data_IF_404653947706
#
_entry.id   IF_404653947706
#
_cell.length_a   1.000
_cell.length_b   1.000
_cell.length_c   1.000
_cell.angle_alpha   90.00
_cell.angle_beta   90.00
_cell.angle_gamma   90.00
#
_symmetry.space_group_name_H-M   'P 1'
#
loop_
_entity.id
_entity.type
_entity.pdbx_description
1 polymer ?
#
# COMPACT_ATOMS: atom_id res chain seq x y z
N UNK A 1 26.20 -6.70 0.46
CA UNK A 1 25.30 -7.49 -0.64
C UNK A 1 26.55 -7.19 -1.83
N UNK A 2 26.10 -7.92 -3.39
CA UNK A 2 26.92 -7.82 -4.34
C UNK A 2 25.93 -6.79 -5.24
N UNK A 3 24.97 -6.51 -4.96
CA UNK A 3 24.86 -5.16 -5.80
C UNK A 3 24.66 -3.98 -4.70
N UNK A 4 25.65 -2.93 -5.03
CA UNK A 4 25.79 -1.55 -4.42
C UNK A 4 24.87 -0.19 -4.86
N UNK A 5 23.83 -0.97 -5.97
CA UNK A 5 22.81 0.12 -5.93
C UNK A 5 21.58 -0.43 -6.03
N UNK A 6 20.51 0.14 -5.36
CA UNK A 6 19.19 -0.38 -5.41
C UNK A 6 18.56 1.00 -6.58
N UNK A 7 17.92 0.51 -7.43
CA UNK A 7 17.11 1.40 -8.49
C UNK A 7 15.62 1.15 -8.48
N UNK A 8 14.75 2.10 -7.52
CA UNK A 8 13.49 1.82 -7.46
C UNK A 8 12.92 2.79 -8.58
N UNK A 9 12.03 1.75 -9.73
CA UNK A 9 11.05 2.92 -10.38
C UNK A 9 9.48 2.62 -9.69
N UNK A 10 8.77 3.87 -10.18
CA UNK A 10 7.56 4.18 -9.44
C UNK A 10 7.27 5.01 -10.53
N UNK A 11 6.23 4.42 -10.96
CA UNK A 11 5.23 4.92 -12.38
C UNK A 11 4.67 6.21 -12.00
N UNK A 12 4.17 6.78 -10.86
CA UNK A 12 3.52 7.93 -10.76
C UNK A 12 3.56 8.18 -8.86
N UNK A 13 2.71 9.48 -8.39
CA UNK A 13 2.45 10.15 -7.48
C UNK A 13 0.93 9.37 -6.89
N UNK A 14 0.88 8.62 -6.50
CA UNK A 14 -0.62 8.24 -6.02
C UNK A 14 -0.63 8.08 -4.25
N UNK A 15 -1.76 7.98 -4.03
CA UNK A 15 -2.53 8.59 -2.83
C UNK A 15 -1.62 7.65 -1.47
N UNK A 16 -0.76 6.71 -1.66
CA UNK A 16 -0.46 6.11 -0.80
C UNK A 16 1.44 6.64 -1.25
N UNK A 17 2.24 7.41 -1.90
CA UNK A 17 3.19 7.05 -1.95
C UNK A 17 4.25 7.66 -1.30
N UNK A 18 3.85 8.39 -0.38
CA UNK A 18 4.90 9.29 0.82
C UNK A 18 5.29 7.90 1.85
N UNK A 19 3.98 6.91 1.84
CA UNK A 19 3.98 5.67 2.92
C UNK A 19 4.51 4.73 2.88
N UNK A 20 4.44 4.39 1.01
CA UNK A 20 5.06 3.30 0.44
C UNK A 20 6.24 3.07 -0.38
N UNK A 21 6.25 4.20 -0.57
CA UNK A 21 7.77 4.09 -1.37
C UNK A 21 8.77 5.09 -1.01
N UNK A 22 8.61 6.33 -0.57
CA UNK A 22 9.77 7.39 0.15
C UNK A 22 9.89 6.92 1.63
N UNK A 23 8.70 6.23 2.70
CA UNK A 23 9.15 5.62 3.92
C UNK A 23 9.90 4.01 3.80
N UNK A 24 9.87 3.12 2.72
CA UNK A 24 10.57 2.40 2.48
C UNK A 24 11.73 2.58 1.90
N UNK A 25 12.04 3.67 0.88
CA UNK A 25 13.42 4.03 0.56
C UNK A 25 14.13 4.54 1.67
N UNK A 26 13.50 5.72 2.58
CA UNK A 26 14.10 6.19 3.37
C UNK A 26 14.91 5.02 4.78
N UNK A 27 13.84 4.21 4.97
CA UNK A 27 14.51 3.26 5.89
C UNK A 27 15.63 2.01 5.11
N UNK A 28 14.81 2.14 3.60
CA UNK A 28 16.63 1.15 3.37
C UNK A 28 18.06 1.75 3.55
N UNK A 29 17.68 3.28 2.99
CA UNK A 29 18.69 4.16 3.47
C UNK A 29 19.69 3.94 4.40
N UNK A 30 18.72 4.42 5.61
CA UNK A 30 19.22 4.32 6.75
C UNK A 30 19.56 3.11 7.69
N UNK A 31 19.75 2.09 6.88
CA UNK A 31 20.39 1.06 7.10
C UNK A 31 21.84 1.04 6.53
N UNK A 32 21.75 1.68 5.32
CA UNK A 32 23.29 1.77 4.66
C UNK A 32 23.53 0.33 3.43
N UNK A 33 21.91 -0.34 3.06
CA UNK A 33 22.34 -0.94 2.86
C UNK A 33 22.42 -1.58 1.16
N UNK A 34 22.75 -0.04 1.08
CA UNK A 34 23.20 0.25 -0.87
C UNK A 34 23.69 1.41 -0.45
N UNK A 35 25.11 1.43 -1.29
CA UNK A 35 25.98 2.80 -1.59
C UNK A 35 25.66 3.61 -2.33
N UNK A 36 24.68 3.17 -3.33
CA UNK A 36 23.67 4.39 -3.96
C UNK A 36 21.93 3.82 -4.31
N UNK A 37 21.47 4.75 -3.87
CA UNK A 37 19.88 4.55 -3.92
C UNK A 37 19.28 5.82 -5.07
N UNK A 38 18.55 4.98 -6.23
CA UNK A 38 17.93 5.78 -7.09
C UNK A 38 16.10 5.62 -7.19
N UNK A 39 15.37 6.83 -6.55
CA UNK A 39 13.92 6.75 -7.32
C UNK A 39 13.85 7.10 -8.91
N UNK A 40 13.37 6.00 -9.53
CA UNK A 40 12.75 6.32 -11.24
C UNK A 40 11.51 6.73 -10.86
N UNK A 41 11.45 7.79 -10.70
CA UNK A 41 9.97 8.58 -10.77
C UNK A 41 9.18 8.94 -11.91
N UNK A 42 8.07 8.57 -12.56
CA UNK A 42 7.37 8.29 -14.07
C UNK A 42 6.43 9.90 -13.48
N UNK A 43 6.93 10.93 -14.52
CA UNK A 43 6.16 12.23 -14.28
C UNK A 43 5.47 12.31 -16.31
N UNK A 44 4.57 13.00 -15.73
CA UNK A 44 3.34 13.05 -17.00
C UNK A 44 3.59 14.65 -18.00
N UNK A 45 3.95 15.53 -17.07
CA UNK A 45 4.31 16.56 -17.32
C UNK A 45 5.35 17.24 -16.39
N UNK A 46 6.14 18.34 -16.70
CA UNK A 46 6.91 19.50 -15.85
C UNK A 46 6.07 19.94 -15.19
N UNK A 47 5.01 20.47 -14.30
CA UNK A 47 4.16 20.83 -13.41
C UNK A 47 4.27 19.84 -12.37
N UNK A 48 4.37 18.38 -12.22
CA UNK A 48 4.48 17.31 -11.49
C UNK A 48 5.28 16.88 -11.10
N UNK A 49 6.49 17.40 -12.06
CA UNK A 49 7.98 17.22 -11.38
C UNK A 49 7.96 18.91 -10.36
N UNK A 50 7.86 19.99 -10.78
CA UNK A 50 7.82 21.03 -9.67
C UNK A 50 7.09 20.63 -8.77
N UNK A 51 5.99 20.38 -8.65
CA UNK A 51 5.08 19.72 -7.56
C UNK A 51 5.92 18.63 -6.86
N UNK A 52 6.31 17.85 -6.87
CA UNK A 52 6.62 16.82 -6.79
C UNK A 52 8.21 17.73 -5.77
N UNK A 53 8.95 18.36 -6.44
CA UNK A 53 10.14 19.05 -5.90
C UNK A 53 9.82 19.81 -4.77
N UNK A 54 9.15 20.17 -4.79
CA UNK A 54 8.65 20.91 -3.71
C UNK A 54 8.26 20.34 -1.94
N UNK A 55 8.40 19.05 -2.20
CA UNK A 55 8.33 18.04 -1.25
C UNK A 55 9.58 18.27 -0.31
N UNK A 56 9.58 18.02 1.11
CA UNK A 56 10.69 17.35 1.75
C UNK A 56 11.54 16.42 1.52
N UNK A 57 12.81 15.82 0.58
CA UNK A 57 12.50 14.48 0.52
C UNK A 57 14.25 14.20 0.83
N UNK A 58 14.68 13.30 0.71
CA UNK A 58 16.02 13.15 1.71
C UNK A 58 16.84 13.32 0.91
N UNK A 59 18.08 14.20 1.73
CA UNK A 59 18.48 15.03 0.31
C UNK A 59 19.78 14.02 0.01
N UNK A 60 19.68 12.26 0.51
CA UNK A 60 20.85 11.50 -0.17
C UNK A 60 20.40 10.96 -0.66
N UNK A 61 19.18 10.86 -1.32
CA UNK A 61 17.86 9.78 -2.23
C UNK A 61 17.77 10.48 -3.51
N UNK A 62 19.12 10.14 -4.70
CA UNK A 62 19.08 10.40 -5.92
C UNK A 62 17.85 10.54 -6.54
N UNK A 63 17.01 11.02 -6.97
CA UNK A 63 15.52 10.83 -8.04
C UNK A 63 15.60 11.39 -9.46
N UNK A 64 15.58 10.27 -10.08
CA UNK A 64 15.69 10.55 -11.77
C UNK A 64 14.33 10.38 -12.17
N UNK A 65 14.01 11.41 -13.02
CA UNK A 65 12.57 11.38 -13.78
C UNK A 65 12.84 10.73 -15.58
N UNK A 66 11.81 10.13 -15.46
CA UNK A 66 11.13 9.73 -16.45
C UNK A 66 9.35 10.47 -17.28
N UNK A 67 9.41 10.67 -18.71
CA UNK A 67 8.03 10.41 -19.03
C UNK A 67 7.25 9.34 -19.01
N UNK A 68 6.36 9.37 -18.48
CA UNK A 68 5.04 8.12 -18.24
C UNK A 68 4.16 8.84 -19.73
N UNK A 69 3.12 8.02 -19.88
CA UNK A 69 2.22 7.84 -21.03
C UNK A 69 1.16 7.41 -20.23
N UNK A 70 -0.29 7.04 -21.11
CA UNK A 70 -0.87 6.17 -20.83
C UNK A 70 -0.96 5.01 -21.06
N UNK A 71 -1.34 4.30 -20.19
CA UNK A 71 -1.18 2.67 -20.22
C UNK A 71 -1.67 1.78 -20.98
N UNK A 72 -1.59 2.43 -22.42
CA UNK A 72 -1.68 1.56 -23.61
C UNK A 72 -0.90 1.08 -24.59
N UNK A 73 -1.01 -0.08 -25.73
CA UNK A 73 0.25 -0.59 -26.09
C UNK A 73 0.93 0.12 -26.83
N UNK A 74 0.24 0.90 -27.49
CA UNK A 74 1.69 1.59 -28.51
C UNK A 74 2.60 2.86 -27.56
N UNK A 75 2.19 3.15 -26.00
CA UNK A 75 3.03 4.00 -25.59
C UNK A 75 4.00 2.93 -24.53
N UNK A 76 3.92 2.10 -24.96
CA UNK A 76 5.12 1.10 -24.17
C UNK A 76 6.29 1.75 -24.85
N UNK A 77 6.67 1.69 -26.12
CA UNK A 77 7.94 2.15 -26.57
C UNK A 77 8.42 3.27 -26.28
N UNK A 78 7.05 4.40 -25.75
CA UNK A 78 7.77 5.78 -25.76
C UNK A 78 7.93 5.42 -24.55
N UNK A 79 7.78 4.81 -23.67
CA UNK A 79 7.71 4.80 -21.99
C UNK A 79 8.91 3.92 -21.86
N UNK A 80 9.47 2.95 -22.93
CA UNK A 80 10.84 2.57 -23.02
C UNK A 80 12.05 3.56 -23.44
N UNK A 81 11.34 4.28 -24.93
CA UNK A 81 12.38 4.87 -24.43
C UNK A 81 12.86 5.90 -23.81
N UNK A 82 11.83 6.69 -22.88
CA UNK A 82 11.81 7.31 -21.95
C UNK A 82 12.51 6.95 -20.97
N UNK A 83 12.35 5.78 -20.35
CA UNK A 83 13.37 4.94 -19.13
C UNK A 83 14.86 5.08 -19.77
N UNK A 84 15.19 4.13 -21.05
CA UNK A 84 15.93 3.96 -21.45
C UNK A 84 17.02 5.45 -21.39
N UNK A 85 16.58 6.42 -22.22
CA UNK A 85 17.52 7.76 -21.51
C UNK A 85 17.61 8.34 -20.41
N UNK A 86 16.55 8.05 -19.34
CA UNK A 86 17.11 8.56 -18.02
C UNK A 86 18.19 7.34 -17.33
N UNK A 87 17.99 6.27 -17.65
CA UNK A 87 19.04 5.05 -17.50
C UNK A 87 21.00 5.63 -17.73
N UNK A 88 20.55 5.75 -19.52
CA UNK A 88 21.87 6.65 -19.83
C UNK A 88 22.24 7.99 -19.48
N UNK A 89 21.49 8.49 -18.24
CA UNK A 89 22.58 9.65 -17.59
C UNK A 89 23.04 9.09 -16.55
N UNK A 90 22.92 8.06 -16.40
CA UNK A 90 23.28 7.91 -15.25
C UNK A 90 25.02 6.82 -15.19
N UNK A 91 26.14 7.44 -14.59
CA UNK A 91 27.11 6.43 -14.58
C UNK A 91 27.37 5.46 -13.89
N UNK A 92 26.72 4.81 -14.39
CA UNK A 92 26.19 3.00 -13.51
C UNK A 92 26.83 1.86 -13.84
N UNK A 93 27.21 0.87 -13.12
CA UNK A 93 27.30 -0.39 -13.58
C UNK A 93 25.89 -1.21 -13.12
N UNK A 94 25.56 -1.50 -14.77
CA UNK A 94 24.24 -2.12 -14.10
C UNK A 94 24.06 -3.50 -13.78
N UNK A 95 25.50 -4.17 -13.79
CA UNK A 95 25.45 -5.58 -13.24
C UNK A 95 25.95 -5.80 -11.71
N UNK A 96 25.80 -4.38 -11.22
CA UNK A 96 26.35 -4.04 -9.61
C UNK A 96 24.56 -3.13 -9.40
N UNK A 97 23.41 -3.13 -9.97
CA UNK A 97 22.21 -2.84 -9.61
C UNK A 97 21.11 -3.90 -9.48
N UNK A 98 20.61 -3.57 -8.55
CA UNK A 98 19.08 -4.16 -8.23
C UNK A 98 18.54 -3.37 -8.78
N UNK A 99 17.22 -3.75 -9.43
CA UNK A 99 15.83 -3.31 -10.01
C UNK A 99 14.84 -3.83 -9.22
N UNK A 100 14.40 -2.78 -8.30
CA UNK A 100 13.29 -2.89 -7.81
C UNK A 100 11.82 -1.97 -8.21
N UNK A 101 11.49 -2.54 -8.96
CA UNK A 101 9.70 -1.97 -9.78
C UNK A 101 8.46 -2.16 -8.87
N UNK A 102 7.88 -0.95 -8.86
CA UNK A 102 6.64 -0.96 -8.30
C UNK A 102 5.27 -1.40 -10.06
N UNK A 103 5.20 -2.26 -9.70
CA UNK A 103 4.52 -2.65 -10.84
C UNK A 103 4.55 -3.48 -12.29
N UNK A 104 3.04 -4.40 -12.58
CA UNK A 104 4.00 -5.00 -13.47
C UNK A 104 4.54 -4.66 -15.00
N UNK A 105 3.51 -3.51 -15.07
CA UNK A 105 3.55 -3.08 -16.13
C UNK A 105 5.01 -2.17 -17.28
N UNK A 106 5.65 -1.32 -15.70
CA UNK A 106 6.74 -0.74 -15.55
C UNK A 106 7.98 -1.83 -15.70
N UNK A 107 7.78 -3.28 -14.97
CA UNK A 107 8.64 -4.12 -14.86
C UNK A 107 8.64 -4.71 -16.54
N UNK A 108 7.63 -4.77 -17.11
CA UNK A 108 7.75 -5.80 -18.31
C UNK A 108 8.64 -4.38 -19.35
N UNK A 109 8.13 -3.59 -19.25
CA UNK A 109 8.83 -2.13 -20.05
C UNK A 109 10.58 -2.20 -19.90
N UNK A 110 10.89 -1.88 -18.54
CA UNK A 110 12.24 -1.98 -18.20
C UNK A 110 13.08 -3.10 -18.91
N UNK A 111 12.73 -4.67 -18.70
CA UNK A 111 12.56 -5.56 -19.08
C UNK A 111 12.41 -6.18 -20.43
N UNK A 112 12.24 -4.86 -20.96
CA UNK A 112 12.53 -4.83 -23.43
C UNK A 112 13.32 -3.27 -23.35
N UNK A 113 13.80 -2.79 -22.57
CA UNK A 113 14.47 -1.87 -22.32
C UNK A 113 16.02 -2.27 -22.39
N UNK A 114 16.29 -3.24 -21.20
CA UNK A 114 17.45 -4.01 -20.33
C UNK A 114 17.90 -5.14 -21.56
N UNK A 115 18.67 -5.97 -21.20
CA UNK A 115 19.59 -6.80 -21.88
C UNK A 115 18.98 -7.85 -21.03
N UNK A 116 19.01 -9.13 -21.62
CA UNK A 116 18.11 -10.24 -20.97
C UNK A 116 19.20 -10.69 -19.88
N UNK A 117 20.56 -10.46 -19.72
CA UNK A 117 21.55 -10.54 -19.09
C UNK A 117 21.08 -10.09 -17.15
N UNK A 118 20.16 -8.56 -17.53
CA UNK A 118 20.14 -7.85 -16.39
C UNK A 118 18.47 -8.50 -15.54
N UNK A 119 17.95 -9.49 -16.39
CA UNK A 119 16.65 -9.10 -16.10
C UNK A 119 16.21 -9.92 -14.91
N UNK A 120 17.52 -10.80 -14.29
CA UNK A 120 17.58 -11.45 -13.32
C UNK A 120 17.73 -10.42 -11.79
N UNK A 121 17.90 -9.23 -12.14
CA UNK A 121 18.24 -8.27 -11.34
C UNK A 121 17.36 -7.57 -10.84
N UNK A 122 15.72 -7.84 -11.68
CA UNK A 122 14.21 -7.03 -11.85
C UNK A 122 13.82 -8.09 -10.86
N UNK A 123 13.02 -6.99 -9.85
CA UNK A 123 12.36 -7.39 -8.61
C UNK A 123 10.70 -6.99 -9.29
N UNK A 124 9.77 -7.09 -10.03
CA UNK A 124 8.22 -6.60 -9.93
C UNK A 124 7.68 -6.61 -8.69
N UNK A 125 6.98 -5.79 -8.16
CA UNK A 125 6.58 -5.49 -6.65
C UNK A 125 4.81 -5.13 -7.46
N UNK A 126 4.31 -6.35 -7.37
CA UNK A 126 2.81 -6.80 -8.04
C UNK A 126 1.80 -5.86 -6.32
N UNK A 127 1.42 -4.85 -6.91
CA UNK A 127 0.29 -4.46 -5.55
C UNK A 127 -1.32 -4.70 -5.58
N UNK A 128 -1.72 -5.33 -6.70
CA UNK A 128 -3.02 -5.52 -6.92
C UNK A 128 -3.59 -6.20 -8.30
N UNK A 129 -4.90 -6.53 -8.67
CA UNK A 129 -5.33 -6.97 -9.76
C UNK A 129 -5.45 -6.24 -10.65
N UNK A 130 -4.92 -5.13 -11.39
CA UNK A 130 -4.50 -4.42 -12.31
C UNK A 130 -5.92 -4.54 -13.66
N UNK A 131 -5.35 -5.82 -13.82
CA UNK A 131 -6.77 -5.82 -15.25
C UNK A 131 -8.00 -5.91 -14.93
N UNK A 132 -8.37 -6.06 -13.23
CA UNK A 132 -9.72 -6.28 -12.81
C UNK A 132 -9.78 -4.59 -12.63
N UNK A 133 -9.15 -4.04 -11.50
CA UNK A 133 -9.16 -2.71 -11.48
C UNK A 133 -10.31 -2.05 -12.57
N UNK A 134 -9.15 -2.19 -13.26
CA UNK A 134 -9.21 -1.35 -14.89
C UNK A 134 -10.65 -1.99 -15.32
N UNK A 135 -10.81 -3.55 -15.17
CA UNK A 135 -12.25 -3.78 -15.62
C UNK A 135 -13.43 -3.09 -14.50
N UNK A 136 -13.28 -2.96 -13.55
CA UNK A 136 -14.54 -2.52 -12.47
C UNK A 136 -14.65 -0.92 -12.41
N UNK A 137 -13.39 -0.37 -12.56
CA UNK A 137 -13.21 0.97 -12.04
C UNK A 137 -13.14 1.97 -12.93
N UNK A 138 -12.42 1.47 -14.14
CA UNK A 138 -11.91 2.78 -15.28
C UNK A 138 -12.96 2.95 -16.31
N UNK A 139 -13.80 4.18 -15.99
CA UNK A 139 -14.37 4.75 -16.84
C UNK A 139 -13.89 5.29 -17.94
N UNK A 140 -14.36 4.82 -19.27
CA UNK A 140 -14.07 5.02 -20.39
C UNK A 140 -14.67 4.35 -21.92
N UNK A 141 -14.39 5.16 -22.98
CA UNK A 141 -14.76 4.02 -24.10
C UNK A 141 -14.88 2.63 -24.08
N UNK A 142 -15.25 1.87 -24.71
CA UNK A 142 -15.34 0.21 -24.90
C UNK A 142 -13.66 -0.07 -25.24
N UNK A 143 -13.15 0.07 -26.81
CA UNK A 143 -12.36 0.45 -27.41
C UNK A 143 -10.86 0.84 -26.53
N UNK A 144 -11.13 2.06 -26.36
CA UNK A 144 -9.82 2.06 -24.79
C UNK A 144 -9.38 1.34 -23.69
N UNK A 145 -10.86 0.48 -23.14
CA UNK A 145 -11.00 -0.17 -21.81
C UNK A 145 -10.31 -1.14 -22.36
N UNK A 146 -10.63 -1.90 -23.60
CA UNK A 146 -10.22 -3.32 -23.63
C UNK A 146 -8.56 -3.22 -24.67
N UNK A 147 -8.23 -2.08 -24.95
CA UNK A 147 -6.68 -1.77 -25.34
C UNK A 147 -5.81 -1.91 -23.90
N UNK A 148 -6.34 -0.98 -22.88
CA UNK A 148 -5.81 -1.15 -21.84
C UNK A 148 -5.48 -2.48 -21.38
N UNK A 149 -6.97 -3.24 -20.84
CA UNK A 149 -6.80 -4.51 -20.50
C UNK A 149 -6.14 -5.20 -20.93
N UNK A 150 -6.02 -5.19 -22.39
CA UNK A 150 -5.29 -6.13 -22.92
C UNK A 150 -3.52 -5.91 -23.07
N UNK A 151 -3.48 -4.48 -22.62
CA UNK A 151 -1.77 -4.09 -22.38
C UNK A 151 -1.32 -4.47 -20.89
N UNK A 152 -2.52 -4.17 -19.72
CA UNK A 152 -2.13 -5.04 -18.20
C UNK A 152 -2.05 -6.62 -18.27
N UNK A 153 -3.12 -7.28 -19.48
CA UNK A 153 -3.24 -8.65 -19.01
C UNK A 153 -1.76 -9.18 -20.14
N UNK A 154 -1.14 -8.97 -20.51
CA UNK A 154 0.21 -8.72 -21.46
C UNK A 154 1.73 -8.81 -20.48
N UNK A 155 0.99 -7.26 -19.67
CA UNK A 155 2.08 -7.05 -18.67
C UNK A 155 2.81 -8.14 -17.14
N UNK A 156 1.29 -8.30 -16.83
CA UNK A 156 0.74 -9.56 -15.80
C UNK A 156 1.67 -10.96 -16.76
N UNK A 157 0.95 -11.33 -17.78
CA UNK A 157 1.72 -12.19 -18.37
C UNK A 157 3.22 -12.37 -17.99
N UNK A 158 3.48 -11.49 -18.43
CA UNK A 158 5.05 -11.41 -18.32
C UNK A 158 6.25 -11.21 -17.12
N UNK A 159 5.05 -11.16 -16.75
CA UNK A 159 5.84 -11.52 -15.16
C UNK A 159 6.67 -13.17 -14.84
N UNK A 160 5.92 -14.13 -15.80
CA UNK A 160 6.95 -15.33 -15.74
C UNK A 160 8.31 -15.17 -16.60
N UNK A 161 8.92 -14.01 -16.62
CA UNK A 161 10.06 -14.11 -17.26
C UNK A 161 10.95 -13.49 -16.07
N UNK A 162 10.55 -13.14 -14.88
CA UNK A 162 11.37 -12.51 -13.74
C UNK A 162 11.45 -13.61 -13.25
N UNK A 163 12.84 -14.32 -12.35
CA UNK A 163 13.29 -15.04 -11.01
C UNK A 163 12.37 -14.77 -9.85
N UNK A 164 12.22 -13.64 -9.69
CA UNK A 164 11.60 -13.33 -8.34
C UNK A 164 10.71 -12.10 -8.70
N UNK A 165 9.68 -12.34 -7.41
CA UNK A 165 8.52 -11.24 -7.81
C UNK A 165 7.68 -11.29 -6.26
N UNK A 166 7.75 -10.33 -6.10
CA UNK A 166 7.02 -9.19 -4.86
C UNK A 166 5.63 -8.99 -5.07
N UNK A 167 4.56 -9.71 -4.21
CA UNK A 167 3.24 -9.08 -4.10
C UNK A 167 2.42 -9.18 -2.30
N UNK A 168 1.67 -7.93 -2.72
CA UNK A 168 1.46 -7.59 -1.58
C UNK A 168 0.85 -8.71 -0.27
N UNK A 169 0.10 -9.64 -0.79
CA UNK A 169 -0.69 -10.44 -0.38
C UNK A 169 -0.87 -11.74 -0.43
N UNK A 170 -0.84 -12.92 -0.05
CA UNK A 170 -1.42 -14.77 -0.18
C UNK A 170 -2.13 -14.86 -1.03
N UNK A 171 -3.28 -14.02 -1.00
CA UNK A 171 -4.64 -13.91 -1.88
C UNK A 171 -3.92 -13.76 -3.16
N UNK A 172 -3.36 -12.44 -3.50
CA UNK A 172 -2.62 -11.97 -4.91
C UNK A 172 -1.59 -13.24 -5.03
N UNK A 173 -0.98 -13.49 -4.65
CA UNK A 173 -0.25 -14.59 -5.15
C UNK A 173 -1.24 -15.74 -5.57
N UNK A 174 -2.05 -16.31 -4.92
CA UNK A 174 -2.74 -17.52 -5.64
C UNK A 174 -3.54 -17.00 -6.49
N UNK A 175 -4.18 -16.01 -6.66
CA UNK A 175 -4.35 -15.28 -8.28
C UNK A 175 -3.32 -15.54 -9.16
N UNK A 176 -2.30 -14.63 -9.17
CA UNK A 176 -1.18 -15.02 -10.14
C UNK A 176 -0.88 -16.29 -10.60
N UNK A 177 -0.75 -17.10 -9.53
CA UNK A 177 -1.17 -18.38 -10.04
C UNK A 177 -1.88 -19.17 -10.83
N UNK A 178 -3.40 -18.98 -10.26
CA UNK A 178 -4.20 -19.40 -10.66
C UNK A 178 -4.69 -19.14 -11.88
N UNK A 179 -4.62 -17.68 -12.11
CA UNK A 179 -4.98 -16.76 -13.30
C UNK A 179 -4.52 -16.71 -14.24
N UNK A 180 -2.85 -16.49 -14.37
CA UNK A 180 -1.93 -16.52 -15.13
C UNK A 180 -0.52 -17.61 -15.66
N UNK A 181 -0.98 -18.60 -14.52
CA UNK A 181 0.28 -19.69 -14.43
C UNK A 181 1.59 -19.35 -14.37
N UNK A 182 1.78 -18.21 -13.19
CA UNK A 182 2.92 -17.45 -12.31
C UNK A 182 3.03 -18.91 -11.96
N UNK A 183 4.45 -19.10 -11.94
CA UNK A 183 5.36 -19.94 -10.91
C UNK A 183 5.05 -19.69 -9.31
N UNK A 184 4.53 -20.38 -8.69
CA UNK A 184 4.29 -20.00 -7.28
C UNK A 184 5.78 -19.85 -6.31
N UNK A 185 6.87 -20.78 -7.06
CA UNK A 185 7.99 -20.42 -6.31
C UNK A 185 8.92 -19.35 -5.93
N UNK A 186 8.42 -18.73 -7.12
CA UNK A 186 9.00 -17.32 -7.27
C UNK A 186 8.56 -16.06 -6.49
N UNK A 187 7.58 -16.74 -6.05
CA UNK A 187 6.80 -15.31 -5.39
C UNK A 187 7.08 -15.04 -3.78
N UNK A 188 7.33 -14.16 -3.50
CA UNK A 188 7.43 -13.58 -2.44
C UNK A 188 6.31 -12.63 -1.81
N UNK A 189 5.78 -12.32 -0.48
CA UNK A 189 4.52 -12.36 0.01
C UNK A 189 5.45 -10.63 0.79
N UNK A 190 5.41 -9.53 0.59
CA UNK A 190 5.52 -8.50 1.41
C UNK A 190 4.47 -7.66 1.83
N UNK A 191 3.47 -6.83 2.80
CA UNK A 191 2.53 -6.56 2.72
C UNK A 191 2.83 -4.61 3.01
N UNK A 192 1.99 -4.46 2.93
CA UNK A 192 1.80 -2.56 3.05
C UNK A 192 2.17 -2.52 4.20
N UNK A 193 3.34 -1.65 4.33
CA UNK A 193 4.04 -1.34 5.49
C UNK A 193 3.11 0.10 6.13
N UNK A 194 3.75 -0.27 7.57
CA UNK A 194 2.91 1.07 8.67
C UNK A 194 4.65 1.55 8.93
N UNK A 195 4.60 2.90 8.90
CA UNK A 195 5.52 3.43 9.25
C UNK A 195 5.97 3.35 10.86
N UNK A 196 6.77 3.86 11.12
CA UNK A 196 7.96 3.34 12.34
C UNK A 196 6.64 4.48 14.40
N UNK A 197 6.34 5.49 13.36
CA UNK A 197 5.40 6.02 14.20
C UNK A 197 4.02 5.51 14.48
N UNK A 198 3.76 4.36 13.59
CA UNK A 198 2.44 3.52 14.12
C UNK A 198 2.70 2.60 14.89
N UNK A 199 2.80 2.70 16.26
CA UNK A 199 2.57 1.73 17.30
C UNK A 199 1.60 2.56 18.47
N UNK A 200 1.25 1.57 19.32
CA UNK A 200 0.09 1.95 20.30
C UNK A 200 1.17 2.71 21.57
N UNK A 201 0.28 3.93 21.60
CA UNK A 201 1.10 4.97 22.78
C UNK A 201 -0.31 5.38 23.86
N UNK A 202 -0.02 4.93 24.69
CA UNK A 202 -1.17 5.27 25.78
C UNK A 202 -0.98 6.57 26.31
N UNK A 203 0.33 7.53 26.11
CA UNK A 203 0.16 8.91 26.62
C UNK A 203 -0.16 9.68 25.14
N UNK A 204 0.02 9.24 23.80
CA UNK A 204 -0.38 9.82 23.21
C UNK A 204 -2.15 9.59 22.64
N UNK A 205 -2.55 8.86 23.38
CA UNK A 205 -3.93 8.66 23.58
C UNK A 205 -4.46 9.30 24.32
N UNK A 206 -4.18 9.35 25.64
CA UNK A 206 -4.12 10.16 26.22
C UNK A 206 -4.44 11.59 25.96
N UNK A 207 -3.40 12.28 25.81
CA UNK A 207 -3.41 13.76 25.24
C UNK A 207 -4.51 13.48 23.92
N UNK A 208 -4.80 12.83 22.49
CA UNK A 208 -5.88 13.15 21.68
C UNK A 208 -7.11 12.89 22.35
N UNK A 209 -7.11 12.04 23.16
CA UNK A 209 -8.86 12.13 23.52
C UNK A 209 -9.55 13.65 24.29
N UNK A 210 -8.31 13.98 25.59
CA UNK A 210 -8.49 15.44 25.62
C UNK A 210 -8.68 16.37 25.19
N UNK A 211 -8.18 16.41 23.69
CA UNK A 211 -8.02 17.36 22.88
C UNK A 211 -9.15 17.08 21.97
N UNK A 212 -10.01 15.70 21.67
CA UNK A 212 -11.31 15.72 21.05
C UNK A 212 -12.20 15.42 22.00
N UNK A 213 -12.07 16.17 23.30
CA UNK A 213 -13.05 16.27 24.76
C UNK A 213 -13.74 15.12 24.65
N UNK A 214 -12.86 14.13 24.93
CA UNK A 214 -13.33 13.21 25.11
C UNK A 214 -13.48 12.58 26.24
N UNK A 215 -13.90 11.49 27.31
CA UNK A 215 -14.09 11.33 28.55
C UNK A 215 -13.42 10.09 28.12
N UNK A 216 -12.45 9.00 29.49
CA UNK A 216 -12.60 8.00 29.51
C UNK A 216 -13.14 6.37 29.05
N UNK A 217 -14.71 6.76 29.59
CA UNK A 217 -15.58 5.61 29.32
C UNK A 217 -16.07 5.91 27.76
N UNK A 218 -15.71 6.82 27.16
CA UNK A 218 -15.98 6.76 25.97
C UNK A 218 -15.62 6.08 24.87
N UNK A 219 -16.37 5.09 23.89
CA UNK A 219 -16.03 4.03 22.70
C UNK A 219 -16.17 5.04 21.70
N UNK A 220 -14.65 4.96 20.75
CA UNK A 220 -14.60 6.32 19.58
C UNK A 220 -13.96 5.06 18.81
N UNK A 221 -15.40 5.43 17.41
CA UNK A 221 -14.78 3.95 16.54
C UNK A 221 -13.92 5.17 14.87
N UNK A 222 -12.98 4.76 14.48
CA UNK A 222 -12.31 5.38 13.61
C UNK A 222 -12.70 4.84 12.32
N UNK A 223 -12.91 5.63 11.86
CA UNK A 223 -12.88 5.33 9.52
C UNK A 223 -11.86 6.34 9.20
N UNK A 224 -10.85 5.74 8.42
CA UNK A 224 -10.25 6.74 7.55
C UNK A 224 -9.90 6.07 6.29
N UNK A 225 -10.43 7.08 5.24
CA UNK A 225 -10.20 6.64 3.69
C UNK A 225 -9.74 7.47 3.24
N UNK A 226 -8.60 7.32 2.19
CA UNK A 226 -7.32 7.79 1.48
C UNK A 226 -7.96 8.56 0.12
N UNK A 227 -9.17 8.79 0.18
CA UNK A 227 -9.51 9.12 -1.50
C UNK A 227 -10.89 9.78 -1.04
N UNK A 228 -11.48 10.44 -2.03
CA UNK A 228 -12.64 10.80 -2.37
C UNK A 228 -13.70 10.10 -2.92
N UNK A 229 -13.83 8.85 -3.48
CA UNK A 229 -14.38 7.73 -4.30
C UNK A 229 -15.24 7.47 -3.70
N UNK A 230 -16.56 6.83 -4.12
CA UNK A 230 -17.56 6.55 -3.32
C UNK A 230 -17.24 5.18 -3.24
N UNK A 231 -16.97 4.23 -3.54
CA UNK A 231 -16.61 2.88 -2.79
C UNK A 231 -15.90 2.78 -1.13
N UNK A 232 -15.59 3.94 -0.68
CA UNK A 232 -15.09 4.01 0.74
C UNK A 232 -16.19 3.93 1.78
N UNK A 233 -16.95 4.10 1.28
CA UNK A 233 -18.43 3.65 2.39
C UNK A 233 -18.57 4.35 3.03
N UNK A 234 -18.62 5.83 3.35
CA UNK A 234 -19.23 7.10 3.94
C UNK A 234 -20.02 6.91 4.69
N UNK A 235 -21.54 6.52 4.12
CA UNK A 235 -22.71 5.90 4.69
C UNK A 235 -22.56 4.86 6.02
N UNK A 236 -21.79 4.22 6.20
CA UNK A 236 -21.02 3.64 6.94
C UNK A 236 -20.95 4.85 8.15
N UNK A 237 -20.01 5.55 8.49
CA UNK A 237 -20.01 6.32 9.06
C UNK A 237 -21.49 7.02 9.89
N UNK A 238 -22.23 7.42 9.23
CA UNK A 238 -23.48 7.88 9.17
C UNK A 238 -24.48 6.84 9.84
N UNK A 239 -24.46 5.43 9.36
CA UNK A 239 -25.35 4.49 9.99
C UNK A 239 -24.76 4.37 11.55
N UNK A 240 -23.42 3.74 11.54
CA UNK A 240 -22.76 4.06 13.08
C UNK A 240 -23.25 4.73 13.99
N UNK A 241 -23.25 6.16 13.38
CA UNK A 241 -23.41 7.20 14.24
C UNK A 241 -25.24 7.29 14.84
N UNK A 242 -26.18 6.81 14.04
CA UNK A 242 -27.20 7.16 13.97
C UNK A 242 -27.42 5.63 15.18
N UNK A 243 -26.82 4.78 15.37
CA UNK A 243 -26.86 3.73 15.95
C UNK A 243 -25.93 4.21 17.31
N UNK A 244 -25.68 5.25 17.57
CA UNK A 244 -25.23 5.93 18.48
C UNK A 244 -23.73 6.12 18.95
N UNK A 245 -22.72 5.51 18.25
CA UNK A 245 -21.90 4.86 18.32
C UNK A 245 -21.06 6.56 18.25
N UNK A 246 -20.13 6.99 19.08
CA UNK A 246 -19.06 8.12 18.75
C UNK A 246 -18.05 7.76 17.22
N UNK A 247 -18.12 8.67 16.29
CA UNK A 247 -17.35 7.93 15.00
C UNK A 247 -16.55 9.40 15.64
N UNK A 248 -15.18 8.84 14.87
CA UNK A 248 -13.88 9.96 14.20
C UNK A 248 -13.66 9.54 12.94
N UNK A 249 -14.00 10.48 12.17
CA UNK A 249 -13.89 10.50 10.64
C UNK A 249 -12.91 11.11 10.08
N UNK A 250 -11.94 10.38 9.77
CA UNK A 250 -10.83 10.96 9.49
C UNK A 250 -10.40 11.03 7.48
N UNK A 251 -11.81 10.78 6.99
CA UNK A 251 -11.92 11.46 5.80
C UNK A 251 -12.11 12.90 5.11
N UNK A 252 -11.93 13.10 4.02
CA UNK A 252 -12.23 14.22 3.43
C UNK A 252 -13.60 14.77 3.42
N UNK A 253 -14.28 13.95 3.22
CA UNK A 253 -16.16 13.91 3.34
C UNK A 253 -16.30 14.63 4.40
N UNK A 254 -16.64 15.46 4.89
CA UNK A 254 -17.80 15.47 6.28
C UNK A 254 -18.87 15.34 6.38
N UNK A 255 -18.94 14.53 7.17
CA UNK A 255 -20.24 13.82 7.90
C UNK A 255 -21.31 14.52 8.89
N UNK A 256 -22.54 14.84 8.28
CA UNK A 256 -23.34 15.80 9.69
C UNK A 256 -24.12 14.90 10.14
N UNK A 257 -23.41 14.58 11.67
CA UNK A 257 -24.07 13.97 12.47
C UNK A 257 -23.53 14.41 14.16
N UNK A 258 -24.17 14.47 15.06
CA UNK A 258 -24.02 14.61 16.38
C UNK A 258 -22.74 13.73 17.68
N UNK A 259 -22.91 12.63 17.08
CA UNK A 259 -22.17 11.88 16.87
C UNK A 259 -20.31 11.62 16.00
N UNK A 260 -20.48 12.65 15.37
CA UNK A 260 -19.44 11.94 14.09
C UNK A 260 -18.29 13.58 14.84
N UNK A 261 -17.24 13.22 14.69
CA UNK A 261 -15.96 14.20 14.81
C UNK A 261 -15.24 13.90 13.25
N UNK A 262 -15.28 15.05 12.53
CA UNK A 262 -14.99 15.28 11.41
C UNK A 262 -13.55 15.75 11.43
N UNK A 263 -12.70 14.79 11.02
CA UNK A 263 -11.06 15.64 11.08
C UNK A 263 -9.94 15.27 10.19
N UNK A 264 -10.28 16.25 8.95
CA UNK A 264 -9.28 16.21 8.36
C UNK A 264 -7.58 16.29 8.64
N UNK A 265 -6.62 15.05 8.90
CA UNK A 265 -5.56 15.36 9.04
C UNK A 265 -4.20 15.10 8.24
N UNK A 266 -2.93 15.49 8.38
CA UNK A 266 -1.68 14.67 7.45
C UNK A 266 -1.72 13.52 8.08
N UNK A 267 -0.55 13.05 6.94
CA UNK A 267 -0.22 11.61 7.24
C UNK A 267 0.70 11.35 8.80
N UNK A 268 1.45 12.77 9.01
CA UNK A 268 2.22 12.66 10.21
C UNK A 268 2.13 12.86 11.15
N UNK A 269 0.31 12.94 11.54
CA UNK A 269 -0.81 12.94 12.30
C UNK A 269 -1.45 11.92 12.47
N UNK A 270 -1.54 11.08 11.37
CA UNK A 270 -2.08 10.03 11.35
C UNK A 270 -2.52 8.79 12.48
N UNK A 271 -1.03 8.65 13.00
CA UNK A 271 -0.94 7.56 14.30
C UNK A 271 -1.52 8.06 15.62
N UNK A 272 -1.08 9.42 15.90
CA UNK A 272 -2.23 10.22 17.23
C UNK A 272 -3.26 9.98 17.32
N UNK A 273 -4.43 10.37 15.74
CA UNK A 273 -5.47 10.26 15.81
C UNK A 273 -5.84 8.93 16.32
N UNK A 274 -5.53 8.07 15.31
CA UNK A 274 -5.52 7.16 15.49
C UNK A 274 -5.60 5.61 17.04
N UNK A 275 -4.64 6.20 17.69
CA UNK A 275 -4.22 5.96 19.06
C UNK A 275 -5.30 6.62 19.91
N UNK A 276 -6.23 7.53 19.71
CA UNK A 276 -7.18 7.70 20.62
C UNK A 276 -8.41 6.83 20.34
N UNK A 277 -9.07 6.07 19.45
CA UNK A 277 -9.67 5.63 18.55
C UNK A 277 -9.77 3.95 19.93
N UNK A 278 -10.50 3.61 19.55
CA UNK A 278 -10.90 2.20 20.56
C UNK A 278 -11.23 1.04 19.41
N UNK A 279 -11.78 1.43 18.83
CA UNK A 279 -11.85 0.37 17.26
C UNK A 279 -11.51 0.52 15.94
N UNK A 280 -11.27 0.18 15.13
CA UNK A 280 -11.58 1.03 13.80
C UNK A 280 -12.01 0.14 12.38
N UNK A 281 -12.81 0.70 11.88
CA UNK A 281 -13.56 -0.39 11.23
C UNK A 281 -12.94 -0.18 9.24
N UNK A 282 -13.15 -1.11 8.37
CA UNK A 282 -12.61 -1.19 7.26
C UNK A 282 -13.64 -2.21 6.53
N UNK A 283 -14.17 -0.97 5.67
CA UNK A 283 -15.38 -1.93 4.68
C UNK A 283 -15.04 -1.55 3.15
N UNK A 284 -15.10 -2.48 2.57
CA UNK A 284 -14.96 -2.87 1.15
C UNK A 284 -16.25 -3.68 0.57
N UNK A 285 -16.21 -2.79 -1.19
CA UNK A 285 -17.40 -3.95 -1.40
C UNK A 285 -16.52 -5.35 -2.07
N UNK A 286 -17.34 -6.18 -2.21
CA UNK A 286 -17.52 -7.76 -2.58
C UNK A 286 -16.54 -7.59 -4.12
N UNK A 287 -15.19 -7.26 -4.81
CA UNK A 287 -15.26 -7.61 -5.74
C UNK A 287 -13.10 -8.39 -5.54
N UNK A 288 -13.10 -8.91 -7.02
CA UNK A 288 -11.74 -9.52 -7.26
C UNK A 288 -10.95 -8.56 -6.36
N UNK A 289 -10.10 -7.08 -6.94
CA UNK A 289 -9.41 -6.34 -6.50
C UNK A 289 -9.29 -6.10 -4.89
N UNK A 290 -10.35 -6.15 -4.18
CA UNK A 290 -10.43 -5.74 -2.82
C UNK A 290 -10.17 -7.28 -1.73
N UNK A 291 -10.46 -8.29 -2.86
CA UNK A 291 -10.48 -9.75 -2.14
C UNK A 291 -8.92 -9.79 -2.05
N UNK A 292 -8.13 -9.62 -3.05
CA UNK A 292 -6.57 -9.26 -3.01
C UNK A 292 -5.42 -8.46 -2.59
N UNK A 293 -6.09 -7.90 -1.93
CA UNK A 293 -5.35 -6.68 -1.61
C UNK A 293 -4.73 -6.41 -0.29
N UNK A 294 -3.98 -5.92 -0.36
CA UNK A 294 -3.12 -5.54 1.44
C UNK A 294 -3.62 -4.03 2.18
N UNK A 295 -4.36 -3.62 2.34
CA UNK A 295 -5.29 -2.34 2.82
C UNK A 295 -3.90 -1.65 3.85
N UNK A 296 -3.33 -0.35 3.55
CA UNK A 296 -2.12 0.04 3.99
C UNK A 296 -2.63 0.62 5.05
N UNK A 297 -4.33 0.58 5.48
CA UNK A 297 -5.26 1.22 6.68
C UNK A 297 -5.26 0.53 7.88
N UNK A 298 -5.17 -0.95 6.62
CA UNK A 298 -5.42 -2.40 8.18
C UNK A 298 -3.40 -2.47 8.96
N UNK A 299 -2.74 -2.09 7.71
CA UNK A 299 -1.67 -2.14 8.48
C UNK A 299 -1.48 -1.50 9.63
N UNK A 300 -1.50 -0.02 9.05
CA UNK A 300 -1.84 1.33 10.51
C UNK A 300 -2.31 1.22 11.33
N UNK A 301 -3.84 0.88 11.19
CA UNK A 301 -4.74 0.03 12.43
C UNK A 301 -4.46 -0.96 13.36
N UNK A 302 -3.77 -2.16 13.21
CA UNK A 302 -3.15 -2.94 14.09
C UNK A 302 -2.15 -2.52 14.09
N UNK A 303 -1.29 -2.11 13.83
CA UNK A 303 0.16 -1.54 14.44
C UNK A 303 -0.18 -0.43 15.46
N UNK A 304 -1.18 0.64 15.47
CA UNK A 304 -1.69 1.07 16.53
C UNK A 304 -2.69 0.62 17.92
N UNK A 305 -1.98 -1.02 17.53
CA UNK A 305 -3.37 -1.81 18.87
C UNK A 305 -4.61 -1.11 18.75
N UNK A 306 -4.87 -0.95 17.41
CA UNK A 306 -6.90 -0.94 17.11
C UNK A 306 -6.94 -2.59 16.87
N UNK A 307 -8.00 -2.91 17.72
CA UNK A 307 -9.08 -4.72 16.87
C UNK A 307 -9.81 -3.86 15.36
N UNK A 308 -10.44 -4.65 14.74
CA UNK A 308 -10.47 -4.18 13.46
C UNK A 308 -11.87 -4.72 13.40
N UNK A 309 -12.68 -3.83 13.09
CA UNK A 309 -13.95 -4.42 12.16
C UNK A 309 -14.25 -4.48 10.62
N UNK A 310 -14.42 -5.42 9.78
CA UNK A 310 -14.62 -6.01 8.66
C UNK A 310 -15.18 -6.98 8.06
N UNK A 311 -15.66 -6.31 6.87
CA UNK A 311 -17.34 -7.05 6.01
C UNK A 311 -16.73 -8.60 5.29
N UNK A 312 -15.04 -8.77 5.67
CA UNK A 312 -14.95 -9.71 4.82
C UNK A 312 -14.93 -10.00 3.38
N UNK A 313 -14.76 -8.80 2.96
CA UNK A 313 -14.16 -8.80 1.42
C UNK A 313 -12.81 -8.52 0.93
N UNK A 314 -11.89 -8.57 2.16
CA UNK A 314 -10.79 -8.72 1.71
C UNK A 314 -9.81 -10.12 2.83
N UNK A 315 -8.97 -10.87 2.08
CA UNK A 315 -9.12 -12.21 2.74
C UNK A 315 -8.05 -12.20 3.46
N UNK A 316 -7.28 -11.16 3.42
CA UNK A 316 -6.02 -11.34 4.60
C UNK A 316 -5.88 -10.32 5.57
N UNK A 317 -7.24 -9.68 5.61
CA UNK A 317 -8.10 -8.87 6.73
C UNK A 317 -8.70 -10.25 7.36
N UNK A 318 -9.24 -11.24 6.52
CA UNK A 318 -10.22 -11.95 7.59
C UNK A 318 -9.06 -13.09 8.17
N UNK A 319 -8.40 -13.53 7.36
CA UNK A 319 -7.32 -14.54 7.81
C UNK A 319 -6.47 -13.92 8.62
N UNK A 320 -5.82 -12.63 8.69
CA UNK A 320 -5.03 -11.83 10.17
C UNK A 320 -6.46 -11.82 11.13
N UNK A 321 -7.41 -11.62 11.91
CA UNK A 321 -8.48 -11.22 12.22
C UNK A 321 -9.16 -12.83 12.49
N UNK A 322 -8.97 -13.60 11.96
CA UNK A 322 -9.28 -15.04 12.69
C UNK A 322 -8.09 -15.82 13.54
N UNK A 323 -6.76 -15.54 12.68
CA UNK A 323 -5.92 -16.02 13.56
C UNK A 323 -5.36 -15.57 14.92
N UNK A 324 -5.39 -14.31 14.52
CA UNK A 324 -4.66 -13.22 16.01
C UNK A 324 -5.87 -13.03 17.24
N UNK A 325 -7.11 -13.29 16.81
CA UNK A 325 -8.59 -12.90 17.42
C UNK A 325 -8.18 -11.33 18.19
N UNK A 326 -8.00 -10.46 16.75
CA UNK A 326 -7.19 -9.09 16.68
C UNK A 326 -8.80 -8.02 16.21
N UNK A 327 -9.99 -8.35 16.40
CA UNK A 327 -10.92 -8.03 15.16
C UNK A 327 -12.45 -8.74 15.38
N UNK A 328 -13.11 -8.44 14.52
CA UNK A 328 -14.58 -8.98 14.18
C UNK A 328 -14.96 -8.60 12.66
N UNK A 329 -15.43 -10.13 12.60
CA UNK A 329 -15.78 -10.45 10.99
C UNK A 329 -17.42 -10.03 10.92
N UNK A 330 -17.86 -8.90 10.45
CA UNK A 330 -19.67 -8.82 10.61
C UNK A 330 -20.01 -8.80 9.39
N UNK A 331 -21.18 -9.67 9.52
CA UNK A 331 -21.77 -9.90 8.18
C UNK A 331 -22.67 -8.46 7.68
N UNK A 332 -23.34 -7.80 8.30
CA UNK A 332 -24.21 -6.35 7.98
C UNK A 332 -23.67 -5.49 9.04
N UNK A 333 -24.02 -4.05 9.07
CA UNK A 333 -23.20 -2.92 9.74
C UNK A 333 -24.31 -2.80 10.11
N UNK A 334 -25.67 -2.74 10.03
CA UNK A 334 -26.56 -2.88 11.00
C UNK A 334 -26.58 -3.85 12.21
N UNK A 335 -25.73 -5.07 12.28
CA UNK A 335 -25.99 -5.55 13.39
C UNK A 335 -24.64 -5.57 13.89
N UNK A 336 -23.81 -4.51 13.93
CA UNK A 336 -22.74 -3.89 14.95
C UNK A 336 -23.92 -3.46 16.26
N UNK A 337 -23.51 -4.45 17.68
CA UNK A 337 -24.10 -4.00 18.61
C UNK A 337 -23.25 -3.52 19.60
N UNK A 338 -23.60 -3.17 21.03
CA UNK A 338 -22.89 -2.78 21.96
C UNK A 338 -21.66 -4.01 22.49
N UNK A 339 -22.40 -5.01 22.20
CA UNK A 339 -21.46 -6.22 23.19
C UNK A 339 -20.20 -6.23 22.48
N UNK A 340 -20.23 -6.74 21.33
CA UNK A 340 -19.29 -7.04 20.15
C UNK A 340 -18.29 -5.77 20.25
N UNK A 341 -18.62 -4.54 20.15
CA UNK A 341 -17.75 -3.45 20.89
C UNK A 341 -17.07 -3.78 21.92
N UNK A 342 -18.35 -3.75 23.08
CA UNK A 342 -17.67 -4.06 24.56
C UNK A 342 -16.46 -5.07 24.80
N UNK A 343 -16.70 -6.11 23.80
CA UNK A 343 -15.65 -6.91 23.63
C UNK A 343 -14.53 -7.03 23.27
N UNK A 344 -14.24 -6.15 21.87
CA UNK A 344 -13.33 -5.94 21.25
C UNK A 344 -12.49 -4.41 22.03
N UNK A 345 -12.85 -3.85 22.64
CA UNK A 345 -12.41 -3.11 23.65
C UNK A 345 -11.63 -3.54 24.45
N UNK A 346 -12.10 -4.76 25.77
CA UNK A 346 -10.92 -5.53 25.83
C UNK A 346 -9.93 -6.37 25.81
N UNK A 347 -9.92 -6.35 24.70
CA UNK A 347 -8.71 -7.17 23.89
C UNK A 347 -7.17 -6.27 23.76
N UNK A 348 -6.49 -6.75 24.34
CA UNK A 348 -4.75 -6.06 24.50
C UNK A 348 -4.51 -5.50 23.19
N UNK A 349 -4.29 -4.32 23.50
CA UNK A 349 -4.31 -3.57 22.51
C UNK A 349 -2.41 -3.54 22.53
N UNK A 350 -1.84 -3.59 23.52
CA UNK A 350 0.08 -3.88 24.00
C UNK A 350 0.12 -4.72 22.86
N UNK A 351 -0.44 -6.15 23.33
CA UNK A 351 -0.42 -7.10 22.43
C UNK A 351 -0.65 -7.15 21.18
N UNK A 352 -1.91 -6.39 20.15
CA UNK A 352 -2.22 -6.37 18.89
C UNK A 352 -1.56 -5.53 18.06
N UNK A 353 -0.98 -4.11 19.22
CA UNK A 353 0.59 -3.10 18.15
C UNK A 353 1.46 -4.13 18.03
N UNK A 354 2.36 -5.00 19.30
CA UNK A 354 3.38 -5.58 18.97
C UNK A 354 3.09 -6.75 17.44
N UNK A 355 2.21 -7.17 17.58
CA UNK A 355 2.07 -8.57 16.31
C UNK A 355 1.37 -7.85 15.20
N UNK A 356 0.97 -6.43 15.04
CA UNK A 356 1.09 -5.69 13.93
C UNK A 356 2.22 -5.50 13.52
N UNK A 357 3.55 -4.74 14.40
CA UNK A 357 4.71 -4.19 13.78
C UNK A 357 5.32 -5.15 13.56
N UNK A 358 5.47 -6.41 14.21
CA UNK A 358 6.28 -7.17 13.81
C UNK A 358 5.96 -7.86 12.30
N UNK A 359 4.64 -7.81 11.91
CA UNK A 359 4.13 -8.21 10.65
C UNK A 359 4.06 -7.26 9.87
N UNK A 360 3.30 -5.86 9.77
CA UNK A 360 3.58 -4.91 8.72
C UNK A 360 4.66 -3.44 9.78
N UNK A 361 5.41 -3.29 10.48
CA UNK A 361 6.08 -2.50 10.46
C UNK A 361 7.28 -2.24 9.63
N UNK A 362 7.52 -0.74 9.07
CA UNK A 362 8.75 -0.51 8.38
C UNK A 362 9.66 -1.59 8.04
N UNK A 363 10.33 -1.76 9.31
CA UNK A 363 11.99 -2.59 9.99
C UNK A 363 11.64 -4.09 9.03
N UNK A 364 10.35 -4.51 10.18
CA UNK A 364 10.06 -6.17 9.43
C UNK A 364 10.05 -6.04 7.75
N UNK A 365 8.65 -5.33 7.21
CA UNK A 365 8.97 -5.35 6.00
C UNK A 365 10.05 -4.81 5.18
N UNK A 366 10.98 -4.03 5.37
CA UNK A 366 12.15 -4.03 5.10
C UNK A 366 13.25 -5.21 4.92
N UNK A 367 13.19 -5.89 6.23
CA UNK A 367 13.89 -7.35 6.42
C UNK A 367 13.82 -8.04 5.29
N UNK A 368 12.63 -8.31 4.84
CA UNK A 368 11.96 -9.45 4.17
C UNK A 368 12.11 -8.84 2.61
N UNK A 369 12.44 -7.13 2.50
CA UNK A 369 12.56 -7.20 1.00
C UNK A 369 14.25 -7.43 0.81
N UNK A 370 14.70 -7.33 2.19
CA UNK A 370 16.58 -7.43 1.96
C UNK A 370 16.72 -8.57 1.65
N UNK A 371 16.09 -9.49 2.82
CA UNK A 371 16.23 -11.17 1.95
C UNK A 371 15.64 -11.57 0.99
N UNK A 372 14.54 -10.75 0.20
CA UNK A 372 14.67 -11.13 -1.14
C UNK A 372 15.41 -10.40 -2.57
N UNK A 373 16.28 -9.34 -2.05
CA UNK A 373 17.52 -8.85 -2.34
C UNK A 373 18.53 -9.38 -2.61
N UNK A 374 18.99 -10.44 -1.62
CA UNK A 374 19.78 -11.15 -0.74
C UNK A 374 19.72 -12.30 -2.03
N UNK A 375 18.65 -13.28 -2.23
CA UNK A 375 18.09 -14.14 -2.85
C UNK A 375 18.20 -13.64 -4.80
N UNK A 376 18.43 -12.69 -4.93
CA UNK A 376 18.85 -12.52 -6.06
C UNK A 376 20.24 -12.30 -6.44
N UNK A 377 20.83 -12.62 -5.55
CA UNK A 377 22.09 -12.71 -5.38
C UNK A 377 22.70 -14.40 -6.17
N UNK A 378 22.08 -15.27 -5.01
CA UNK A 378 21.94 -16.95 -5.52
C UNK A 378 21.81 -16.99 -6.42
N UNK A 379 20.99 -16.92 -7.91
CA UNK A 379 20.83 -16.98 -9.11
C UNK A 379 21.60 -16.66 -10.16
#
# INVERSE_FOLDING_TARGET
>A
MKHNCLIYFCDGIGSVFDSQVLALLNEIKSREAFKKTYLFLGIRNDDQKKDFLKRKLNPDLEIVFYKTYPNYPFFNFLIGKSIKAALRGLNINFNECLFHIRGETTAWQLSCVLGKQYIKNILPDVRGASVEEIDEFYDSNRVLKYLKIFNNKNAVKNLNKFNLISVVSDSLKKYLITNYGIDGTKIYVTPCLADKEFKFDEGQRNYIRKKLNLNNEDILIVFSSGGVANWQNNDAVLKLAENGFKVLNLSKKEIKHKNVINKFITYSEMPKYLNAADVAIILRDKSVVNKVASPVKFSEYICCGLPVIANNSVDMISEYINTYQCGFIMVELEKINLQEINDLIQLNRKKISAEGVGRFGIETVVDKYLEIYSSVNSL
#
